data_IF_866695714261
#
_entry.id   IF_866695714261
#
_cell.length_a   1.000
_cell.length_b   1.000
_cell.length_c   1.000
_cell.angle_alpha   90.00
_cell.angle_beta   90.00
_cell.angle_gamma   90.00
#
_symmetry.space_group_name_H-M   'P 1'
#
loop_
_entity.id
_entity.type
_entity.pdbx_description
1 polymer ?
#
# COMPACT_ATOMS: atom_id res chain seq x y z
N UNK A 1 -36.14 34.61 -14.42
CA UNK A 1 -35.88 33.73 -13.64
C UNK A 1 -35.34 32.05 -13.71
N UNK A 2 -36.44 31.48 -14.94
CA UNK A 2 -36.05 30.07 -15.42
C UNK A 2 -34.51 29.93 -16.04
N UNK A 3 -33.79 30.90 -16.32
CA UNK A 3 -32.61 30.60 -17.26
C UNK A 3 -31.62 30.51 -15.71
N UNK A 4 -31.35 31.49 -14.85
CA UNK A 4 -30.58 31.07 -13.74
C UNK A 4 -30.37 30.48 -13.18
N UNK A 5 -31.75 29.51 -12.75
CA UNK A 5 -32.11 28.08 -12.50
C UNK A 5 -31.26 26.94 -13.05
N UNK A 6 -31.18 26.85 -14.44
CA UNK A 6 -30.36 25.64 -14.62
C UNK A 6 -28.66 26.42 -14.18
N UNK A 7 -28.22 27.15 -14.00
CA UNK A 7 -26.33 27.55 -14.11
C UNK A 7 -26.26 27.40 -12.59
N UNK A 8 -27.58 27.63 -11.53
CA UNK A 8 -27.64 27.10 -10.12
C UNK A 8 -27.31 25.67 -9.83
N UNK A 9 -28.36 24.64 -10.26
CA UNK A 9 -28.54 23.26 -10.33
C UNK A 9 -27.20 23.05 -11.26
N UNK A 10 -26.65 23.44 -11.92
CA UNK A 10 -25.45 22.66 -12.49
C UNK A 10 -23.85 22.77 -11.66
N UNK A 11 -24.02 23.98 -10.67
CA UNK A 11 -23.25 24.57 -9.74
C UNK A 11 -23.20 23.90 -8.47
N UNK A 12 -24.38 23.40 -7.95
CA UNK A 12 -24.86 22.68 -6.85
C UNK A 12 -24.07 21.03 -7.08
N UNK A 13 -24.20 20.89 -8.31
CA UNK A 13 -23.75 19.45 -8.93
C UNK A 13 -22.67 19.24 -9.24
N UNK A 14 -22.03 20.36 -9.78
CA UNK A 14 -20.46 20.09 -10.16
C UNK A 14 -19.73 19.99 -8.41
N UNK A 15 -20.25 20.73 -7.21
CA UNK A 15 -19.42 20.96 -5.98
C UNK A 15 -19.92 19.99 -4.91
N UNK A 16 -20.75 19.01 -5.38
CA UNK A 16 -21.35 17.64 -5.00
C UNK A 16 -19.98 16.65 -5.49
N UNK A 17 -20.04 16.60 -7.03
CA UNK A 17 -19.06 15.85 -7.47
C UNK A 17 -17.71 16.18 -6.82
N UNK A 18 -17.00 17.29 -6.48
CA UNK A 18 -15.73 17.44 -6.31
C UNK A 18 -16.00 16.94 -4.68
N UNK A 19 -16.37 17.30 -4.05
CA UNK A 19 -17.13 16.81 -2.62
C UNK A 19 -16.36 14.93 -2.39
N UNK A 20 -17.48 14.49 -3.20
CA UNK A 20 -17.22 13.04 -3.22
C UNK A 20 -15.65 12.53 -3.66
N UNK A 21 -15.01 13.23 -4.42
CA UNK A 21 -13.73 13.27 -5.34
C UNK A 21 -12.55 13.34 -4.33
N UNK A 22 -12.81 14.26 -3.37
CA UNK A 22 -11.96 14.83 -2.21
C UNK A 22 -11.99 13.74 -0.87
N UNK A 23 -12.87 13.34 -1.01
CA UNK A 23 -13.46 12.18 0.39
C UNK A 23 -12.41 11.24 0.34
N UNK A 24 -12.05 10.80 -1.02
CA UNK A 24 -11.24 9.66 -0.84
C UNK A 24 -9.34 9.71 -1.06
N UNK A 25 -9.27 10.92 -0.56
CA UNK A 25 -7.51 10.88 -0.37
C UNK A 25 -7.09 11.18 1.49
N UNK A 26 -7.95 11.28 2.04
CA UNK A 26 -7.86 11.35 3.32
C UNK A 26 -8.38 10.64 4.72
N UNK A 27 -7.93 9.12 4.67
CA UNK A 27 -7.22 8.26 5.58
C UNK A 27 -6.35 7.51 5.62
N UNK A 28 -5.37 7.82 5.80
CA UNK A 28 -4.12 7.13 7.17
C UNK A 28 -5.38 6.58 8.23
N UNK A 29 -6.23 5.43 7.49
CA UNK A 29 -6.40 4.79 8.47
C UNK A 29 -5.62 4.14 8.94
N UNK A 30 -5.81 4.29 10.59
CA UNK A 30 -4.88 3.74 11.24
C UNK A 30 -5.45 2.49 12.05
N UNK A 31 -4.61 1.40 10.61
CA UNK A 31 -5.31 -0.10 10.36
C UNK A 31 -4.46 -0.39 11.59
N UNK A 32 -4.84 -1.28 12.31
CA UNK A 32 -4.73 -2.30 13.22
C UNK A 32 -3.34 -3.47 12.19
N UNK A 33 -2.75 -3.57 12.63
CA UNK A 33 -2.02 -4.98 12.25
C UNK A 33 -2.51 -5.92 11.77
N UNK A 34 -2.68 -6.71 10.71
CA UNK A 34 -3.59 -7.92 10.63
C UNK A 34 -2.95 -9.11 10.64
N UNK A 35 -4.02 -9.91 11.24
CA UNK A 35 -3.58 -11.39 11.30
C UNK A 35 -3.46 -12.11 9.99
N UNK A 36 -2.44 -13.72 10.17
CA UNK A 36 -2.76 -14.26 8.64
C UNK A 36 -4.24 -14.83 8.33
N UNK A 37 -5.24 -14.70 9.00
CA UNK A 37 -6.92 -14.98 8.69
C UNK A 37 -7.28 -14.10 7.86
N UNK A 38 -7.08 -12.54 8.65
CA UNK A 38 -7.47 -11.36 7.92
C UNK A 38 -6.74 -11.21 6.54
N UNK A 39 -5.35 -11.37 6.26
CA UNK A 39 -4.44 -11.96 5.17
C UNK A 39 -5.05 -12.69 4.32
N UNK A 40 -5.01 -14.37 4.38
CA UNK A 40 -6.07 -14.57 3.64
C UNK A 40 -6.80 -14.21 3.13
N UNK A 41 -8.16 -13.93 4.04
CA UNK A 41 -9.36 -13.56 3.56
C UNK A 41 -9.46 -12.24 2.59
N UNK A 42 -8.42 -11.11 2.41
CA UNK A 42 -7.93 -10.44 1.73
C UNK A 42 -7.62 -10.54 0.30
N UNK A 43 -6.93 -12.25 0.02
CA UNK A 43 -6.38 -12.40 -0.66
C UNK A 43 -4.90 -11.48 -0.88
N UNK A 44 -4.38 -10.58 -0.41
CA UNK A 44 -3.35 -9.62 -0.40
C UNK A 44 -2.42 -9.42 0.49
N UNK A 45 -0.75 -9.96 0.07
CA UNK A 45 0.38 -9.62 0.89
C UNK A 45 0.70 -8.03 0.71
N UNK A 46 0.35 -7.62 1.90
CA UNK A 46 1.22 -5.64 1.42
C UNK A 46 2.61 -5.92 2.10
N UNK A 47 3.46 -6.28 1.82
CA UNK A 47 5.17 -5.92 2.05
C UNK A 47 5.47 -4.80 1.36
N UNK A 48 6.58 -4.60 2.56
CA UNK A 48 7.67 -3.48 2.66
C UNK A 48 9.10 -4.18 2.56
N UNK A 49 9.83 -3.40 1.69
CA UNK A 49 11.06 -3.58 1.62
C UNK A 49 11.83 -2.03 1.14
N UNK A 50 13.11 -2.43 1.27
CA UNK A 50 14.03 -1.36 0.66
C UNK A 50 14.13 -1.44 -0.50
N UNK A 51 14.73 -0.25 -1.22
CA UNK A 51 14.80 0.25 -3.05
C UNK A 51 16.53 -0.09 -2.68
N UNK A 52 17.45 -0.79 -3.06
CA UNK A 52 18.75 -0.84 -3.05
C UNK A 52 19.06 -2.06 -4.86
N UNK A 53 19.76 -2.19 -4.88
CA UNK A 53 20.58 -3.15 -6.59
C UNK A 53 19.93 -4.38 -6.15
N UNK A 54 19.97 -4.91 -5.25
CA UNK A 54 20.12 -6.19 -4.60
C UNK A 54 18.52 -6.51 -4.36
N UNK A 55 18.09 -5.43 -3.37
CA UNK A 55 16.78 -6.20 -2.68
C UNK A 55 15.35 -5.84 -3.84
N UNK A 56 15.18 -4.53 -4.22
CA UNK A 56 14.43 -4.03 -5.10
C UNK A 56 15.11 -3.09 -5.88
N UNK A 57 14.67 -3.62 -7.49
CA UNK A 57 14.87 -2.49 -8.28
C UNK A 57 14.34 -2.30 -9.61
N UNK A 58 13.97 -1.05 -10.39
CA UNK A 58 13.61 -1.10 -11.06
C UNK A 58 14.67 -1.18 -12.64
N UNK A 59 14.42 -1.76 -13.37
CA UNK A 59 15.48 -1.72 -14.60
C UNK A 59 14.40 -1.72 -16.09
N UNK A 60 14.15 -0.08 -16.68
CA UNK A 60 13.27 -0.21 -17.76
C UNK A 60 11.23 -0.70 -17.11
N UNK A 61 10.77 -1.30 -17.77
CA UNK A 61 9.78 -1.51 -17.23
C UNK A 61 9.68 -2.86 -16.43
N UNK A 62 10.92 -3.22 -15.83
CA UNK A 62 11.12 -4.49 -15.52
C UNK A 62 11.21 -4.46 -13.63
N UNK A 63 10.56 -5.20 -12.68
CA UNK A 63 10.89 -5.38 -11.45
C UNK A 63 11.97 -6.12 -11.30
N UNK A 64 13.13 -6.24 -10.26
CA UNK A 64 13.09 -7.33 -9.99
C UNK A 64 14.24 -7.06 -8.71
N UNK A 65 15.26 -8.47 -7.91
CA UNK A 65 15.37 -8.41 -6.76
C UNK A 65 15.19 -9.49 -6.06
N UNK A 66 16.19 -9.35 -5.04
CA UNK A 66 15.94 -10.73 -4.06
C UNK A 66 14.83 -10.84 -3.28
N UNK A 67 14.71 -9.36 -2.50
CA UNK A 67 13.60 -9.39 -1.73
C UNK A 67 12.13 -9.22 -2.56
N UNK A 68 12.25 -8.83 -3.77
CA UNK A 68 11.30 -8.67 -4.37
C UNK A 68 10.83 -10.34 -5.12
N UNK A 69 11.61 -11.09 -5.67
CA UNK A 69 11.52 -12.32 -5.68
C UNK A 69 11.07 -13.23 -4.76
N UNK A 70 11.63 -12.94 -3.52
CA UNK A 70 11.29 -13.99 -2.34
C UNK A 70 9.69 -13.55 -2.30
N UNK A 71 9.38 -12.05 -1.94
CA UNK A 71 8.10 -11.99 -1.43
C UNK A 71 6.85 -12.67 -2.32
N UNK A 72 7.57 -12.70 -3.95
CA UNK A 72 6.27 -12.99 -4.71
C UNK A 72 6.13 -14.43 -4.70
N UNK A 73 7.47 -15.31 -4.35
CA UNK A 73 7.15 -16.52 -3.98
C UNK A 73 6.50 -16.86 -3.06
N UNK A 74 6.98 -16.33 -2.17
CA UNK A 74 6.06 -16.64 -0.40
C UNK A 74 4.73 -15.94 -0.56
N UNK A 75 4.17 -15.27 -1.20
CA UNK A 75 2.84 -14.78 -1.58
C UNK A 75 2.44 -15.64 -2.34
N UNK A 76 2.71 -16.26 -3.78
CA UNK A 76 2.29 -17.65 -4.14
C UNK A 76 2.15 -18.76 -3.53
N UNK A 77 2.89 -19.28 -3.25
CA UNK A 77 2.93 -20.10 -1.94
C UNK A 77 1.84 -20.29 -0.90
N UNK A 78 1.05 -18.75 -0.46
CA UNK A 78 0.27 -19.15 -0.21
C UNK A 78 -1.09 -18.55 -0.53
N UNK A 79 -1.15 -18.40 -1.87
CA UNK A 79 -2.36 -18.33 -2.52
C UNK A 79 -3.00 -16.63 -2.65
N UNK A 80 -1.75 -16.07 -2.34
CA UNK A 80 -1.97 -14.28 -1.82
C UNK A 80 -0.98 -13.42 -3.45
N UNK A 81 -1.91 -12.14 -3.61
CA UNK A 81 -1.03 -11.41 -4.36
C UNK A 81 -0.28 -10.26 -3.58
N UNK A 82 0.54 -10.46 -4.41
CA UNK A 82 1.94 -9.70 -3.43
C UNK A 82 1.36 -7.92 -3.63
N UNK A 83 1.46 -7.12 -2.87
CA UNK A 83 1.64 -5.89 -3.18
C UNK A 83 3.20 -5.02 -2.63
N UNK A 84 3.74 -5.05 -3.30
CA UNK A 84 5.16 -4.74 -2.71
C UNK A 84 5.95 -3.26 -2.87
N UNK A 85 5.64 -2.48 -1.94
CA UNK A 85 5.85 -0.76 -1.66
C UNK A 85 7.55 -0.81 -1.25
N UNK A 86 8.55 -0.39 -1.94
CA UNK A 86 9.77 0.08 -1.90
C UNK A 86 9.74 1.74 -1.10
N UNK A 87 10.50 1.46 0.52
CA UNK A 87 10.55 2.47 1.33
C UNK A 87 11.89 2.65 1.71
N UNK A 88 12.84 3.54 1.58
CA UNK A 88 14.27 4.00 1.28
C UNK A 88 14.53 3.94 3.49
N UNK A 89 13.24 4.88 3.97
CA UNK A 89 13.68 4.75 5.76
C UNK A 89 13.12 3.39 6.39
N UNK A 90 14.34 3.13 7.03
CA UNK A 90 14.19 1.73 7.99
C UNK A 90 12.72 1.93 8.99
N UNK A 91 13.39 3.41 9.39
CA UNK A 91 12.14 3.92 10.36
C UNK A 91 11.05 3.66 10.26
N UNK A 92 10.50 4.41 8.76
CA UNK A 92 9.13 4.66 8.40
C UNK A 92 8.30 3.12 7.78
N UNK A 93 9.06 1.86 7.48
CA UNK A 93 9.34 0.68 7.16
C UNK A 93 8.63 -0.33 8.35
N UNK A 94 9.78 -0.09 9.62
CA UNK A 94 9.23 -0.76 10.49
C UNK A 94 7.59 0.15 11.43
N UNK A 95 7.29 1.09 11.29
CA UNK A 95 6.28 2.17 11.53
C UNK A 95 5.25 1.35 11.15
N UNK A 96 5.30 1.39 9.49
CA UNK A 96 4.43 1.05 8.48
C UNK A 96 3.68 -0.79 8.78
N UNK A 97 4.62 -0.96 9.29
CA UNK A 97 3.76 -2.69 10.15
C UNK A 97 3.36 -2.43 11.22
N UNK A 98 4.26 -1.70 11.92
CA UNK A 98 3.44 -1.56 13.34
C UNK A 98 2.02 -1.08 13.65
N UNK A 99 1.92 0.30 12.48
CA UNK A 99 0.30 0.51 12.19
C UNK A 99 -0.13 -0.12 11.11
N UNK A 100 -0.25 -1.45 11.15
CA UNK A 100 -1.07 -1.92 9.99
C UNK A 100 -0.69 -1.71 8.49
N UNK A 101 -0.04 -0.56 8.08
CA UNK A 101 -0.02 -0.35 6.70
C UNK A 101 0.48 -1.24 5.89
N UNK A 102 1.33 -1.96 6.66
CA UNK A 102 1.71 -3.43 5.67
C UNK A 102 1.78 -5.03 6.26
N UNK A 103 1.72 -5.63 6.29
CA UNK A 103 1.98 -6.95 6.74
C UNK A 103 3.03 -7.70 7.28
N UNK A 104 4.19 -7.34 6.48
CA UNK A 104 5.21 -7.92 6.22
C UNK A 104 6.46 -6.94 5.82
N UNK A 105 7.55 -6.76 6.79
CA UNK A 105 8.47 -5.87 6.38
C UNK A 105 9.85 -7.25 5.76
N UNK A 106 10.42 -7.35 4.32
CA UNK A 106 11.50 -8.11 3.83
C UNK A 106 12.65 -6.84 4.11
N UNK A 107 13.67 -6.91 4.86
CA UNK A 107 14.95 -6.35 4.94
C UNK A 107 15.83 -7.36 5.97
N UNK A 108 16.95 -7.38 5.12
CA UNK A 108 18.23 -8.27 6.30
C UNK A 108 18.55 -7.96 6.99
N UNK A 109 17.85 -8.16 8.19
CA UNK A 109 17.77 -7.75 9.53
C UNK A 109 18.63 -8.93 10.36
N UNK A 110 19.61 -8.40 11.14
CA UNK A 110 20.35 -9.10 12.29
C UNK A 110 18.96 -10.24 13.59
N UNK A 111 19.08 -11.19 13.35
CA UNK A 111 18.10 -11.90 14.58
C UNK A 111 19.28 -11.75 15.82
N UNK A 112 19.05 -11.19 16.89
CA UNK A 112 19.82 -10.91 18.38
C UNK A 112 19.00 -12.26 19.28
N UNK A 113 19.81 -12.83 19.58
CA UNK A 113 19.26 -13.80 21.13
C UNK A 113 19.64 -12.84 22.19
N UNK A 114 18.53 -12.52 22.63
CA UNK A 114 18.85 -11.97 24.15
C UNK A 114 19.14 -13.04 24.66
#
# INVERSE_FOLDING_TARGET
>A
MRKYLKYILMGILAVTLSSIFFKKKTEAETSLPRDYAEIAASGILRAVTEYNSISFYADGDTVSGFHYELLHAFAHSKGLKPEITPEMSFSKRLEGVQKGTYDILANSTVVTTE
#
